data_IF_313118313586
#
_entry.id   IF_313118313586
#
_cell.length_a   1.000
_cell.length_b   1.000
_cell.length_c   1.000
_cell.angle_alpha   90.00
_cell.angle_beta   90.00
_cell.angle_gamma   90.00
#
_symmetry.space_group_name_H-M   'P 1'
#
loop_
_entity.id
_entity.type
_entity.pdbx_description
1 polymer ?
#
# COMPACT_ATOMS: atom_id res chain seq x y z
N UNK A 1 -24.20 -1.47 -6.44
CA UNK A 1 -23.59 -1.68 -4.94
C UNK A 1 -24.67 -2.80 -4.66
N UNK A 2 -25.70 -3.82 -5.22
CA UNK A 2 -26.44 -4.91 -4.91
C UNK A 2 -24.88 -6.46 -5.05
N UNK A 3 -24.16 -5.68 -6.69
CA UNK A 3 -23.24 -6.59 -6.77
C UNK A 3 -22.05 -6.59 -5.89
N UNK A 4 -21.40 -5.14 -5.49
CA UNK A 4 -20.59 -5.29 -4.85
C UNK A 4 -20.57 -6.06 -3.29
N UNK A 5 -21.97 -5.90 -2.48
CA UNK A 5 -22.14 -6.47 -1.42
C UNK A 5 -22.21 -7.97 -1.40
N UNK A 6 -22.66 -8.71 -2.85
CA UNK A 6 -22.44 -10.19 -3.10
C UNK A 6 -20.27 -10.23 -2.58
N UNK A 7 -19.70 -9.26 -3.00
CA UNK A 7 -18.38 -9.74 -3.38
C UNK A 7 -17.65 -9.09 -1.95
N UNK A 8 -18.16 -8.82 -1.02
CA UNK A 8 -17.58 -8.98 0.75
C UNK A 8 -17.73 -10.07 0.98
N UNK A 9 -16.65 -10.05 1.83
CA UNK A 9 -16.27 -11.17 2.98
C UNK A 9 -16.71 -11.24 4.31
N UNK A 10 -17.10 -11.97 4.91
CA UNK A 10 -17.91 -11.50 6.22
C UNK A 10 -16.66 -11.85 6.76
N UNK A 11 -16.83 -11.69 8.41
CA UNK A 11 -15.62 -11.71 9.93
C UNK A 11 -15.29 -13.51 9.53
N UNK A 12 -16.57 -14.16 9.88
CA UNK A 12 -16.03 -15.44 9.70
C UNK A 12 -15.38 -16.22 8.68
N UNK A 13 -15.76 -15.70 7.40
CA UNK A 13 -14.75 -15.95 6.48
C UNK A 13 -13.39 -15.93 6.26
N UNK A 14 -13.46 -14.10 6.75
CA UNK A 14 -11.75 -13.98 6.93
C UNK A 14 -10.40 -14.61 8.20
N UNK A 15 -11.57 -14.92 9.47
CA UNK A 15 -10.75 -16.15 9.99
C UNK A 15 -10.66 -17.62 9.48
N UNK A 16 -11.65 -17.75 8.70
CA UNK A 16 -11.26 -19.13 8.17
C UNK A 16 -10.39 -19.36 6.92
N UNK A 17 -10.06 -18.07 6.09
CA UNK A 17 -9.07 -17.92 5.06
C UNK A 17 -7.91 -17.60 6.29
N UNK A 18 -7.49 -17.15 7.07
CA UNK A 18 -6.70 -16.91 8.09
C UNK A 18 -5.89 -18.13 8.17
N UNK A 19 -7.08 -18.89 9.17
CA UNK A 19 -6.85 -20.70 9.12
C UNK A 19 -5.97 -21.01 7.82
N UNK A 20 -6.28 -21.32 7.10
CA UNK A 20 -5.84 -22.11 6.02
C UNK A 20 -4.90 -21.57 5.16
N UNK A 21 -4.45 -20.28 5.51
CA UNK A 21 -2.80 -19.47 4.69
C UNK A 21 -2.03 -20.06 6.24
N UNK A 22 -2.40 -19.96 7.15
CA UNK A 22 -1.75 -20.39 8.16
C UNK A 22 -0.82 -22.05 8.43
N UNK A 23 -2.35 -22.89 7.92
CA UNK A 23 -2.08 -24.18 7.45
C UNK A 23 -1.19 -24.77 6.49
N UNK A 24 -1.12 -23.60 5.34
CA UNK A 24 0.09 -23.79 4.18
C UNK A 24 0.96 -22.96 4.43
N UNK A 25 1.53 -22.68 5.21
CA UNK A 25 2.30 -21.86 5.96
C UNK A 25 2.82 -20.29 4.89
N UNK A 26 1.69 -19.73 4.41
CA UNK A 26 1.15 -18.41 3.72
C UNK A 26 0.94 -17.74 4.84
N UNK A 27 1.38 -16.06 4.32
CA UNK A 27 0.87 -14.87 5.06
C UNK A 27 -0.32 -14.76 4.43
N UNK A 28 -1.22 -14.28 5.48
CA UNK A 28 -2.57 -13.99 5.33
C UNK A 28 -2.46 -12.39 4.82
N UNK A 29 -3.43 -11.47 3.79
CA UNK A 29 -3.64 -10.07 4.25
C UNK A 29 -5.12 -10.08 3.44
N UNK A 30 -5.47 -9.13 3.72
CA UNK A 30 -6.59 -8.15 3.66
C UNK A 30 -6.48 -6.62 3.32
N UNK A 31 -7.22 -6.39 2.33
CA UNK A 31 -7.37 -5.05 2.16
C UNK A 31 -8.98 -3.82 2.59
N UNK A 32 -8.21 -2.78 3.50
CA UNK A 32 -9.47 -2.01 4.35
C UNK A 32 -9.41 -0.79 3.50
N UNK A 33 -10.65 -0.37 3.11
CA UNK A 33 -11.29 0.86 2.02
C UNK A 33 -11.96 1.86 3.42
N UNK A 34 -12.20 1.66 4.65
CA UNK A 34 -12.12 2.31 5.87
C UNK A 34 -12.21 2.15 7.42
N UNK A 35 -12.25 2.85 8.28
CA UNK A 35 -11.48 3.11 9.69
C UNK A 35 -11.85 1.65 10.43
N UNK A 36 -13.39 1.68 10.01
CA UNK A 36 -14.14 0.02 10.72
C UNK A 36 -13.32 -0.94 10.35
N UNK A 37 -13.31 -1.31 8.84
CA UNK A 37 -12.42 -2.15 8.70
C UNK A 37 -10.86 -2.45 8.82
N UNK A 38 -10.42 -1.13 8.98
CA UNK A 38 -8.82 -1.04 9.26
C UNK A 38 -8.71 -1.59 10.54
N UNK A 39 -9.49 -1.56 11.54
CA UNK A 39 -9.50 -1.66 13.09
C UNK A 39 -9.96 -3.27 12.96
N UNK A 40 -10.40 -3.50 12.13
CA UNK A 40 -10.63 -5.12 12.38
C UNK A 40 -9.70 -5.92 11.76
N UNK A 41 -9.10 -5.39 10.44
CA UNK A 41 -8.08 -5.95 10.31
C UNK A 41 -6.46 -5.73 11.27
N UNK A 42 -6.34 -4.93 12.05
CA UNK A 42 -5.30 -4.53 13.16
C UNK A 42 -5.98 -5.50 14.68
N UNK A 43 -6.98 -5.01 14.96
CA UNK A 43 -7.48 -5.58 16.68
C UNK A 43 -8.22 -7.05 16.66
N UNK A 44 -8.52 -7.47 15.30
CA UNK A 44 -9.32 -9.17 15.46
C UNK A 44 -8.19 -9.81 14.49
N UNK A 45 -7.62 -9.56 13.54
CA UNK A 45 -7.02 -10.53 12.92
C UNK A 45 -5.24 -10.05 12.68
N UNK A 46 -4.86 -9.33 13.70
CA UNK A 46 -4.07 -8.84 13.91
C UNK A 46 -2.64 -9.35 12.84
N UNK A 47 -3.01 -8.81 11.77
CA UNK A 47 -2.36 -8.55 10.23
C UNK A 47 -1.28 -7.44 11.01
N UNK A 48 0.22 -8.03 10.56
CA UNK A 48 1.20 -7.70 10.44
C UNK A 48 2.13 -6.87 9.56
N UNK A 49 1.60 -6.73 8.35
CA UNK A 49 1.03 -6.14 6.94
C UNK A 49 0.28 -5.42 6.66
N UNK A 50 -0.04 -4.59 6.33
CA UNK A 50 -1.56 -3.66 5.85
C UNK A 50 -1.50 -3.33 4.61
N UNK A 51 -2.19 -3.42 3.65
CA UNK A 51 -2.36 -2.91 2.11
C UNK A 51 -3.61 -2.03 1.86
N UNK A 52 -2.74 -0.73 1.39
CA UNK A 52 -2.93 0.76 0.84
C UNK A 52 -3.25 0.53 -0.46
N UNK A 53 -4.69 0.56 -0.88
CA UNK A 53 -5.13 0.61 -2.45
C UNK A 53 -4.63 1.77 -3.25
N UNK A 54 -4.73 1.59 -4.36
CA UNK A 54 -4.46 2.68 -5.30
C UNK A 54 -5.63 3.98 -5.02
N UNK A 55 -6.74 3.71 -5.10
CA UNK A 55 -8.06 4.23 -4.89
C UNK A 55 -8.28 5.36 -3.73
N UNK A 56 -7.58 5.15 -2.62
CA UNK A 56 -7.37 5.58 -1.28
C UNK A 56 -5.97 6.47 -1.39
N UNK A 57 -5.13 6.42 -2.26
CA UNK A 57 -4.09 6.74 -2.08
C UNK A 57 -3.87 8.55 -1.57
N UNK A 58 -4.93 9.19 -2.01
CA UNK A 58 -5.53 10.36 -1.66
C UNK A 58 -6.47 11.15 -0.16
N UNK A 59 -6.92 9.75 0.31
CA UNK A 59 -7.24 9.08 1.08
C UNK A 59 -6.28 9.94 2.74
N UNK A 60 -6.04 11.12 2.77
CA UNK A 60 -5.04 11.63 4.05
C UNK A 60 -5.76 11.06 5.15
N UNK A 61 -6.67 11.15 5.74
CA UNK A 61 -7.48 10.86 7.16
C UNK A 61 -6.98 9.12 7.00
N UNK A 62 -7.49 8.30 6.20
CA UNK A 62 -7.38 7.09 6.07
C UNK A 62 -5.63 6.56 6.21
N UNK A 63 -4.78 7.57 5.63
CA UNK A 63 -3.53 7.05 5.51
C UNK A 63 -3.11 7.41 6.99
N UNK A 64 -3.44 8.22 7.07
CA UNK A 64 -3.06 8.80 8.65
C UNK A 64 -3.14 7.44 9.74
N UNK A 65 -4.29 7.21 9.62
CA UNK A 65 -5.12 5.65 10.66
C UNK A 65 -3.96 4.64 10.04
N UNK A 66 -3.54 4.55 9.21
CA UNK A 66 -2.87 3.39 8.79
C UNK A 66 -1.56 3.05 9.35
N UNK A 67 -0.71 4.56 8.93
CA UNK A 67 0.59 4.85 9.68
C UNK A 67 0.43 4.79 11.17
N UNK A 68 -0.41 4.88 11.85
CA UNK A 68 -0.28 4.87 13.31
C UNK A 68 -0.62 3.63 13.87
N UNK A 69 -0.91 2.74 12.60
CA UNK A 69 -1.11 1.21 13.41
C UNK A 69 0.41 0.87 13.33
N UNK A 70 1.44 1.30 13.01
CA UNK A 70 2.84 0.84 13.19
C UNK A 70 2.88 -0.46 12.31
N UNK A 71 2.33 -0.86 11.64
CA UNK A 71 2.26 -2.22 11.20
C UNK A 71 3.13 -1.53 9.93
N UNK A 72 3.53 -2.73 9.15
CA UNK A 72 4.18 -2.82 7.76
C UNK A 72 3.02 -2.34 6.20
N UNK A 73 3.71 -1.16 6.15
CA UNK A 73 2.68 -0.96 4.78
C UNK A 73 2.63 -1.30 3.24
N UNK A 74 2.07 -1.48 2.44
CA UNK A 74 2.37 -1.94 1.13
C UNK A 74 1.43 -0.79 0.97
N UNK A 75 1.93 0.07 -0.29
CA UNK A 75 0.61 0.87 -1.03
C UNK A 75 0.69 0.89 -2.63
N UNK A 76 -0.30 0.89 -3.29
CA UNK A 76 -0.34 0.90 -4.53
C UNK A 76 -0.34 2.14 -5.45
N UNK A 77 0.22 2.66 -6.43
CA UNK A 77 0.00 3.84 -6.98
C UNK A 77 -0.64 3.90 -8.20
N UNK A 78 -1.49 3.49 -8.23
CA UNK A 78 -2.17 3.34 -9.72
C UNK A 78 -3.28 4.36 -10.23
N UNK A 79 -3.22 4.81 -11.23
CA UNK A 79 -3.61 6.34 -11.34
C UNK A 79 -2.91 7.50 -10.83
N UNK A 80 -1.98 7.38 -9.95
CA UNK A 80 -1.57 8.67 -9.21
C UNK A 80 0.00 9.36 -10.10
N UNK A 81 -0.53 10.97 -9.39
CA UNK A 81 0.71 12.10 -9.96
C UNK A 81 2.14 11.33 -9.27
N UNK A 82 2.91 11.45 -9.35
CA UNK A 82 4.19 11.81 -8.60
C UNK A 82 3.85 12.68 -7.21
N UNK A 83 3.30 13.96 -7.29
CA UNK A 83 3.09 14.51 -6.55
C UNK A 83 1.74 14.11 -5.32
N UNK A 84 1.29 12.79 -5.80
CA UNK A 84 0.24 12.57 -5.04
C UNK A 84 1.36 11.66 -4.06
N UNK A 85 1.83 10.58 -5.02
CA UNK A 85 2.29 9.41 -4.13
C UNK A 85 3.43 10.11 -3.19
N UNK A 86 3.79 11.13 -3.53
CA UNK A 86 4.95 12.09 -2.72
C UNK A 86 4.29 12.56 -1.41
N UNK A 87 2.95 13.29 -1.36
CA UNK A 87 2.13 13.66 -0.36
C UNK A 87 1.38 12.13 0.18
N UNK A 88 1.13 11.83 -0.63
CA UNK A 88 0.73 9.96 0.70
C UNK A 88 1.59 9.36 1.10
N UNK A 89 2.73 9.98 0.98
CA UNK A 89 3.92 9.42 1.54
C UNK A 89 4.70 10.16 3.07
N UNK A 90 3.97 11.57 2.27
CA UNK A 90 4.46 12.89 3.50
C UNK A 90 3.53 12.58 4.79
N UNK A 91 2.24 12.34 4.72
CA UNK A 91 1.35 11.28 5.71
C UNK A 91 1.59 10.40 6.07
N UNK A 92 2.54 9.39 5.62
CA UNK A 92 2.40 8.16 6.29
C UNK A 92 4.07 8.72 7.04
N UNK A 93 4.94 9.54 6.50
CA UNK A 93 5.77 9.50 7.78
C UNK A 93 5.67 10.30 8.72
N UNK A 94 4.67 11.46 8.87
CA UNK A 94 4.09 11.99 9.97
C UNK A 94 3.20 10.99 10.56
N UNK A 95 2.27 10.16 9.71
CA UNK A 95 1.91 8.89 11.21
C UNK A 95 3.07 7.77 11.65
N UNK A 96 3.71 7.68 11.22
CA UNK A 96 4.92 6.71 11.96
C UNK A 96 5.84 7.05 12.48
N UNK A 97 6.12 8.88 12.51
CA UNK A 97 6.96 9.34 13.46
C UNK A 97 6.86 10.92 14.35
N UNK A 98 5.51 11.27 14.08
CA UNK A 98 4.72 12.80 14.05
C UNK A 98 4.11 12.36 15.47
N UNK A 99 4.14 13.54 16.11
CA UNK A 99 3.06 14.03 16.72
C UNK A 99 2.25 15.05 17.18
N UNK A 100 1.47 15.69 17.07
CA UNK A 100 0.33 16.51 17.31
C UNK A 100 -0.63 16.81 16.08
N UNK A 101 -1.29 17.90 15.77
CA UNK A 101 -2.25 18.13 14.58
C UNK A 101 -1.75 18.29 13.36
N UNK A 102 -2.28 17.10 12.58
CA UNK A 102 -1.70 17.08 11.05
C UNK A 102 -2.21 18.60 10.42
N UNK A 103 -1.35 18.57 9.37
CA UNK A 103 -1.13 19.85 8.46
C UNK A 103 -0.05 19.22 7.22
N UNK A 104 -0.30 19.94 6.33
CA UNK A 104 0.73 20.13 4.91
C UNK A 104 1.87 20.26 5.45
N UNK A 105 1.89 21.04 6.45
CA UNK A 105 3.38 21.95 7.13
C UNK A 105 3.89 20.86 7.42
N UNK A 106 3.15 19.66 8.40
CA UNK A 106 4.21 19.26 9.45
C UNK A 106 4.38 17.50 8.61
N UNK A 107 3.64 17.44 7.77
CA UNK A 107 3.66 16.61 6.42
C UNK A 107 4.61 16.60 5.70
N UNK A 108 5.16 17.46 5.60
CA UNK A 108 6.09 18.69 4.54
C UNK A 108 7.64 18.25 5.32
N UNK A 109 7.42 18.51 6.92
CA UNK A 109 8.51 18.63 7.88
C UNK A 109 8.95 17.06 8.01
N UNK A 110 7.93 15.93 7.95
CA UNK A 110 8.14 14.61 8.81
C UNK A 110 9.01 14.31 7.29
N UNK A 111 8.02 14.09 6.26
CA UNK A 111 8.80 13.24 4.93
C UNK A 111 10.62 14.44 4.76
N UNK A 112 10.64 15.17 5.06
CA UNK A 112 11.96 16.26 4.75
C UNK A 112 12.91 15.33 6.38
N UNK A 113 12.59 14.73 7.50
CA UNK A 113 13.22 14.65 8.46
C UNK A 113 14.09 13.44 7.99
N UNK A 114 14.99 13.30 8.84
CA UNK A 114 15.32 11.80 8.58
C UNK A 114 15.26 10.83 9.18
N UNK A 115 14.24 10.94 10.55
CA UNK A 115 13.39 9.88 11.35
C UNK A 115 12.19 9.46 10.42
N UNK A 116 11.54 10.69 9.84
CA UNK A 116 10.52 10.27 8.83
C UNK A 116 11.00 9.28 7.79
N UNK A 117 12.16 9.73 7.07
CA UNK A 117 13.03 9.11 5.97
C UNK A 117 13.11 7.13 6.51
N UNK A 118 13.85 6.96 7.45
CA UNK A 118 14.34 6.32 8.20
C UNK A 118 13.30 5.13 8.15
N UNK A 119 11.73 5.65 8.63
CA UNK A 119 10.92 5.11 8.98
C UNK A 119 10.26 4.76 7.88
N UNK A 120 9.83 5.29 6.92
CA UNK A 120 9.28 5.23 5.15
C UNK A 120 10.29 4.11 5.01
N UNK A 121 11.27 4.03 4.78
CA UNK A 121 12.57 3.05 4.19
C UNK A 121 12.33 1.33 5.34
N UNK A 122 12.21 1.68 6.74
CA UNK A 122 11.45 0.62 7.24
C UNK A 122 10.13 -0.14 7.18
N UNK A 123 9.55 0.58 7.17
CA UNK A 123 8.06 -0.14 6.84
C UNK A 123 7.16 -0.09 5.51
N UNK A 124 7.54 1.04 4.37
CA UNK A 124 6.61 1.05 3.63
C UNK A 124 7.51 0.57 2.61
N UNK A 125 6.34 -0.22 1.58
CA UNK A 125 6.57 -0.34 -0.13
C UNK A 125 5.57 0.32 -0.71
N UNK A 126 6.12 0.84 -1.97
CA UNK A 126 5.29 1.45 -2.46
C UNK A 126 5.54 0.26 -3.84
N UNK A 127 4.28 0.50 -4.39
CA UNK A 127 3.79 -1.00 -5.74
C UNK A 127 3.23 0.15 -6.57
N UNK A 128 4.43 0.13 -8.05
CA UNK A 128 3.60 0.84 -9.42
C UNK A 128 2.70 -0.40 -9.51
N UNK A 129 1.81 -0.12 -10.51
CA UNK A 129 0.31 -0.89 -11.34
C UNK A 129 -0.42 -0.12 -12.40
N UNK A 130 -0.95 -0.26 -12.81
CA UNK A 130 -1.49 0.29 -13.92
C UNK A 130 -3.20 -0.53 -13.60
N UNK A 131 -3.93 0.65 -13.50
CA UNK A 131 -5.48 0.66 -13.10
C UNK A 131 -6.09 -0.01 -14.28
N UNK A 132 -6.16 -0.97 -14.79
CA UNK A 132 -7.05 -1.30 -15.95
C UNK A 132 -6.73 -3.43 -15.57
N UNK A 133 -7.46 -3.82 -16.05
CA UNK A 133 -8.20 -5.16 -15.94
C UNK A 133 -8.58 -6.04 -16.71
N UNK A 134 -7.91 -6.74 -17.71
CA UNK A 134 -6.27 -6.83 -17.78
C UNK A 134 -5.68 -5.66 -18.07
N UNK A 135 -4.10 -5.72 -17.45
CA UNK A 135 -3.72 -4.51 -18.35
C UNK A 135 -2.95 -4.88 -19.50
N UNK A 136 -2.88 -4.24 -20.58
CA UNK A 136 -1.83 -4.41 -21.62
C UNK A 136 -0.65 -4.86 -21.80
N UNK A 137 -0.11 -4.87 -21.80
CA UNK A 137 1.44 -4.56 -21.58
C UNK A 137 2.14 -3.66 -22.13
N UNK A 138 1.65 -2.70 -23.33
CA UNK A 138 1.68 -1.51 -23.78
C UNK A 138 1.91 -0.82 -22.63
N UNK A 139 0.60 -0.53 -21.74
CA UNK A 139 0.52 0.48 -21.30
C UNK A 139 1.04 0.33 -19.61
N UNK A 140 1.74 -0.81 -19.61
CA UNK A 140 2.16 -1.13 -17.72
C UNK A 140 3.75 0.10 -17.42
N UNK A 141 4.58 0.52 -18.20
CA UNK A 141 5.73 1.36 -18.08
C UNK A 141 6.45 1.09 -16.70
N UNK A 142 6.91 -0.23 -16.70
CA UNK A 142 7.66 -0.65 -15.67
C UNK A 142 9.20 0.52 -15.23
N UNK A 143 9.04 1.41 -16.68
CA UNK A 143 10.34 2.24 -16.10
C UNK A 143 10.12 3.51 -14.78
N UNK A 144 8.58 3.60 -15.07
CA UNK A 144 7.84 4.53 -13.68
C UNK A 144 8.19 3.64 -12.00
N UNK A 145 8.47 2.59 -12.11
CA UNK A 145 9.22 1.58 -10.28
C UNK A 145 10.64 2.05 -10.66
N UNK A 146 11.49 2.09 -11.82
CA UNK A 146 12.85 2.64 -10.78
C UNK A 146 12.83 4.45 -11.15
N UNK A 147 11.98 4.72 -11.95
CA UNK A 147 11.93 6.60 -11.30
C UNK A 147 11.50 6.72 -10.18
N UNK A 148 10.51 6.47 -9.62
CA UNK A 148 9.74 5.95 -8.14
C UNK A 148 11.32 5.44 -7.13
N UNK A 149 11.58 4.69 -7.35
CA UNK A 149 12.96 4.06 -6.58
C UNK A 149 13.55 5.41 -6.11
N UNK A 150 14.41 5.86 -7.61
CA UNK A 150 15.52 6.51 -7.46
C UNK A 150 15.01 8.38 -6.98
N UNK A 151 13.50 8.58 -6.80
CA UNK A 151 13.14 9.64 -6.35
C UNK A 151 12.79 9.60 -4.75
N UNK A 152 12.35 8.43 -4.16
CA UNK A 152 11.82 8.02 -3.29
C UNK A 152 12.48 7.63 -2.00
N UNK A 153 13.81 6.75 -2.60
CA UNK A 153 14.90 5.58 -1.97
C UNK A 153 13.75 4.73 -1.04
N UNK A 154 13.02 4.28 -1.67
CA UNK A 154 12.03 3.04 -1.09
C UNK A 154 11.80 1.80 -1.54
N UNK A 155 11.54 0.90 -1.00
CA UNK A 155 11.59 -0.60 -1.35
C UNK A 155 10.37 -0.02 -2.93
N UNK A 156 10.29 -0.72 -4.15
CA UNK A 156 9.49 -0.50 -4.96
C UNK A 156 9.21 -2.30 -5.35
N UNK A 157 7.82 -2.22 -5.10
CA UNK A 157 7.47 -3.27 -6.27
C UNK A 157 6.53 -3.27 -7.02
N UNK A 158 5.96 -4.88 -7.63
CA UNK A 158 5.17 -4.09 -8.65
C UNK A 158 3.51 -4.77 -8.69
N UNK A 159 2.56 -4.49 -8.60
CA UNK A 159 1.20 -4.76 -8.53
C UNK A 159 0.89 -5.31 -10.07
N UNK A 160 0.72 -6.84 -10.66
CA UNK A 160 0.55 -7.03 -11.77
C UNK A 160 -0.75 -7.20 -12.34
N UNK A 161 -1.87 -6.60 -13.14
CA UNK A 161 -2.84 -6.89 -13.87
C UNK A 161 -2.82 -7.47 -15.07
N UNK A 162 -1.58 -7.84 -15.71
CA UNK A 162 -1.19 -8.35 -17.39
C UNK A 162 -2.13 -10.08 -16.90
N UNK A 163 -1.75 -10.40 -18.31
CA UNK A 163 -2.17 -11.46 -18.85
C UNK A 163 -0.92 -12.19 -18.49
N UNK A 164 -0.80 -13.59 -17.92
CA UNK A 164 0.98 -14.18 -18.39
C UNK A 164 2.01 -13.89 -17.17
N UNK A 165 2.94 -14.11 -17.09
CA UNK A 165 4.03 -14.13 -16.49
C UNK A 165 4.72 -12.59 -16.90
N UNK A 166 5.30 -12.60 -18.01
CA UNK A 166 6.48 -11.88 -18.82
C UNK A 166 6.82 -10.39 -17.79
N UNK A 167 5.47 -9.65 -17.95
CA UNK A 167 5.59 -8.23 -17.11
C UNK A 167 6.07 -8.16 -15.51
N UNK A 168 5.34 -9.36 -14.87
CA UNK A 168 6.02 -9.65 -13.43
C UNK A 168 7.55 -10.07 -13.19
N UNK A 169 8.12 -10.90 -14.35
CA UNK A 169 9.55 -11.39 -14.53
C UNK A 169 10.50 -10.47 -14.78
N UNK A 170 9.92 -9.20 -15.97
CA UNK A 170 10.51 -7.82 -16.27
C UNK A 170 10.66 -7.02 -15.12
N UNK A 171 9.58 -6.97 -14.24
CA UNK A 171 9.60 -5.82 -12.96
C UNK A 171 10.63 -6.48 -12.06
N UNK A 172 10.63 -7.58 -11.44
CA UNK A 172 11.50 -8.48 -10.65
C UNK A 172 13.12 -8.12 -11.24
N UNK A 173 13.44 -8.41 -12.65
CA UNK A 173 14.93 -7.78 -13.19
C UNK A 173 15.02 -6.41 -13.18
N UNK A 174 14.09 -5.67 -13.25
CA UNK A 174 14.24 -3.58 -12.85
C UNK A 174 14.32 -3.20 -11.56
N UNK A 175 14.35 -4.56 -10.78
CA UNK A 175 14.32 -4.36 -8.97
C UNK A 175 13.44 -4.67 -8.29
N UNK A 176 12.17 -5.23 -8.89
CA UNK A 176 10.77 -5.19 -8.06
C UNK A 176 10.97 -6.27 -6.83
N UNK A 177 10.45 -5.83 -5.52
CA UNK A 177 10.60 -6.65 -4.42
C UNK A 177 9.13 -7.45 -3.90
#
# INVERSE_FOLDING_TARGET
RAMLEQLQLDVDTHFALMRQAQALDLQFMSTAFDSMSLDFLVKELDLPILKIPSGEITNGPLLLEFARTGRDLIISTGMSSMEEVQTALSVLAFGLVGTGEPSMAVFRQAIASEKGQAALRSKVTVLHCTTQYPAPPESVNLQALVSMEQIFGLKMGYSDHTLGTAVACAAVALGAR
#
